data_IF_808529806155
#
_entry.id   IF_808529806155
#
_cell.length_a   1.000
_cell.length_b   1.000
_cell.length_c   1.000
_cell.angle_alpha   90.00
_cell.angle_beta   90.00
_cell.angle_gamma   90.00
#
_symmetry.space_group_name_H-M   'P 1'
#
loop_
_entity.id
_entity.type
_entity.pdbx_description
1 polymer ?
#
# COMPACT_ATOMS: atom_id res chain seq x y z
N UNK A 1 34.06 -2.01 1.05
CA UNK A 1 32.89 -1.76 2.01
C UNK A 1 31.24 -2.35 0.86
N UNK A 2 30.78 -3.16 1.66
CA UNK A 2 30.27 -3.92 0.95
C UNK A 2 29.03 -3.46 1.57
N UNK A 3 28.07 -2.89 0.63
CA UNK A 3 26.57 -2.22 0.87
C UNK A 3 25.93 -3.12 0.51
N UNK A 4 25.07 -4.21 1.83
CA UNK A 4 24.12 -5.40 2.00
C UNK A 4 22.77 -4.36 1.28
N UNK A 5 22.55 -4.00 0.09
CA UNK A 5 21.20 -3.75 -0.11
C UNK A 5 20.66 -5.22 -1.29
N UNK A 6 19.81 -6.01 0.15
CA UNK A 6 18.73 -6.97 0.05
C UNK A 6 17.46 -6.21 -0.61
N UNK A 7 18.08 -5.85 -1.56
CA UNK A 7 16.58 -5.23 -2.96
C UNK A 7 15.72 -7.01 -2.59
N UNK A 8 14.68 -7.23 -1.86
CA UNK A 8 13.99 -8.50 -2.30
C UNK A 8 13.17 -7.64 -3.51
N UNK A 9 13.03 -8.59 -4.62
CA UNK A 9 12.17 -8.32 -5.94
C UNK A 9 10.78 -8.35 -5.46
N UNK A 10 10.14 -7.37 -4.48
CA UNK A 10 8.67 -7.11 -4.55
C UNK A 10 8.12 -6.95 -6.20
N UNK A 11 7.63 -8.04 -6.64
CA UNK A 11 6.91 -8.00 -8.14
C UNK A 11 5.64 -6.86 -7.53
N UNK A 12 5.75 -6.07 -9.00
CA UNK A 12 4.95 -5.23 -9.07
C UNK A 12 3.42 -5.64 -8.84
N UNK A 13 3.33 -5.60 -7.93
CA UNK A 13 1.79 -5.47 -7.13
C UNK A 13 1.76 -3.96 -6.43
N UNK A 14 1.66 -2.79 -7.34
CA UNK A 14 1.28 -1.81 -7.29
C UNK A 14 -0.47 -1.79 -7.73
N UNK A 15 -1.54 -1.60 -6.56
CA UNK A 15 -2.79 -1.78 -6.93
C UNK A 15 -2.69 -1.28 -8.41
N UNK A 16 -3.96 -1.16 -8.56
CA UNK A 16 -4.61 -0.13 -9.70
C UNK A 16 -5.06 1.51 -9.41
N UNK A 17 -4.64 2.34 -10.41
CA UNK A 17 -4.67 3.71 -10.83
C UNK A 17 -5.67 3.78 -9.42
N UNK A 18 -5.30 4.65 -8.36
CA UNK A 18 -6.25 5.47 -7.67
C UNK A 18 -6.27 4.59 -6.56
N UNK A 19 -5.47 3.69 -5.58
CA UNK A 19 -5.60 2.96 -4.42
C UNK A 19 -4.86 3.85 -3.38
N UNK A 20 -4.03 4.38 -4.13
CA UNK A 20 -3.36 5.60 -2.94
C UNK A 20 -4.54 6.22 -2.14
N UNK A 21 -5.52 6.98 -3.19
CA UNK A 21 -6.31 7.43 -2.45
C UNK A 21 -7.56 6.68 -1.75
N UNK A 22 -7.96 5.62 -2.30
CA UNK A 22 -8.57 4.71 -1.01
C UNK A 22 -7.90 4.31 0.19
N UNK A 23 -6.97 4.04 0.27
CA UNK A 23 -6.05 3.85 1.23
C UNK A 23 -5.92 5.17 2.07
N UNK A 24 -5.49 6.44 1.43
CA UNK A 24 -5.80 7.43 2.15
C UNK A 24 -7.13 8.07 2.67
N UNK A 25 -7.96 7.77 2.15
CA UNK A 25 -9.34 7.96 2.50
C UNK A 25 -9.58 7.12 3.71
N UNK A 26 -9.41 6.02 3.65
CA UNK A 26 -9.28 4.86 5.09
C UNK A 26 -8.97 5.14 5.98
N UNK A 27 -7.81 5.68 5.90
CA UNK A 27 -6.48 5.88 7.12
C UNK A 27 -6.78 7.27 7.89
N UNK A 28 -7.56 8.21 6.84
CA UNK A 28 -7.71 9.61 7.44
C UNK A 28 -6.37 10.45 7.13
N UNK A 29 -6.09 9.64 5.84
CA UNK A 29 -4.20 10.62 5.77
C UNK A 29 -4.18 11.22 4.54
N UNK A 30 -2.85 11.98 4.04
CA UNK A 30 -2.85 12.36 2.77
C UNK A 30 -2.31 11.16 1.67
N UNK A 31 -2.10 11.28 0.62
CA UNK A 31 -1.72 9.38 -0.14
C UNK A 31 0.22 10.36 -0.38
N UNK A 32 0.58 11.56 -0.40
CA UNK A 32 2.13 11.46 0.87
C UNK A 32 2.05 10.68 1.73
N UNK A 33 1.70 10.56 2.76
CA UNK A 33 1.66 9.83 4.26
C UNK A 33 1.28 8.76 3.52
N UNK A 34 0.63 7.99 2.67
CA UNK A 34 0.75 6.91 1.99
C UNK A 34 1.67 6.83 1.79
N UNK A 35 2.56 6.92 0.44
CA UNK A 35 3.82 6.87 -0.30
C UNK A 35 4.81 6.18 1.01
N UNK A 36 5.42 7.55 1.79
CA UNK A 36 6.33 7.82 3.02
C UNK A 36 5.98 7.09 3.51
N UNK A 37 4.61 6.02 4.25
CA UNK A 37 4.35 4.67 5.27
C UNK A 37 4.86 3.53 4.32
N UNK A 38 4.80 3.27 3.15
CA UNK A 38 4.77 2.30 2.26
C UNK A 38 6.36 2.14 2.15
N UNK A 39 7.05 3.54 1.88
CA UNK A 39 8.82 3.69 1.45
C UNK A 39 9.25 3.33 2.64
N UNK A 40 8.84 2.82 3.57
CA UNK A 40 9.49 3.10 5.05
C UNK A 40 9.72 4.53 5.99
N UNK A 41 9.60 5.35 5.19
CA UNK A 41 10.16 7.14 5.65
C UNK A 41 9.23 7.03 6.87
N UNK A 42 8.41 6.76 7.09
CA UNK A 42 7.47 6.99 8.30
C UNK A 42 7.25 5.60 9.09
N UNK A 43 7.68 5.67 10.44
CA UNK A 43 7.10 4.19 11.41
C UNK A 43 6.64 4.92 12.76
N UNK A 44 5.66 4.02 12.82
CA UNK A 44 4.59 4.12 14.35
C UNK A 44 3.15 4.22 13.92
N UNK A 45 2.44 4.22 14.84
CA UNK A 45 0.97 4.30 15.28
C UNK A 45 0.19 4.58 13.90
N UNK A 46 0.99 6.16 13.51
CA UNK A 46 -0.02 6.31 12.17
C UNK A 46 0.41 5.16 10.94
N UNK A 47 1.89 4.73 10.67
CA UNK A 47 2.20 4.10 9.89
C UNK A 47 1.13 2.61 9.61
N UNK A 48 1.11 2.03 10.99
CA UNK A 48 0.14 1.02 11.03
C UNK A 48 -1.32 1.01 10.57
N UNK A 49 -1.89 2.52 11.00
CA UNK A 49 -3.08 2.35 10.37
C UNK A 49 -3.25 2.25 8.72
N UNK A 50 -2.28 3.00 7.95
CA UNK A 50 -1.66 3.26 6.76
C UNK A 50 -2.05 1.76 6.22
N UNK A 51 -0.53 0.77 7.06
CA UNK A 51 -0.61 -0.20 6.45
C UNK A 51 -2.13 -1.48 6.51
N UNK A 52 -2.65 -1.16 7.55
CA UNK A 52 -4.47 -2.04 7.67
C UNK A 52 -4.75 -1.64 6.68
N UNK A 53 -5.41 -0.01 6.38
CA UNK A 53 -6.22 0.14 5.23
C UNK A 53 -5.37 -0.24 4.13
N UNK A 54 -4.00 -0.43 3.71
CA UNK A 54 -3.51 -0.90 2.53
C UNK A 54 -3.93 -2.67 2.15
N UNK A 55 -3.95 -2.96 3.28
CA UNK A 55 -4.24 -4.60 3.50
C UNK A 55 -5.74 -4.85 3.05
N UNK A 56 -6.66 -3.92 3.41
CA UNK A 56 -7.88 -4.08 3.29
C UNK A 56 -8.17 -3.93 1.79
N UNK A 57 -7.61 -2.67 1.27
CA UNK A 57 -7.64 -2.40 -0.18
C UNK A 57 -7.41 -3.47 -0.93
N UNK A 58 -6.29 -4.07 -0.78
CA UNK A 58 -5.69 -4.81 -1.40
C UNK A 58 -6.41 -6.01 -1.74
N UNK A 59 -7.13 -6.64 -0.58
CA UNK A 59 -7.81 -7.88 -0.14
C UNK A 59 -9.24 -7.76 -0.87
N UNK A 60 -10.24 -5.94 -1.32
CA UNK A 60 -11.21 -6.21 -1.86
C UNK A 60 -10.94 -5.87 -3.57
N UNK A 61 -9.47 -5.48 -3.98
CA UNK A 61 -9.59 -5.55 -5.43
C UNK A 61 -9.59 -6.81 -5.94
N UNK A 62 -8.66 -7.68 -5.13
CA UNK A 62 -8.75 -9.15 -5.74
C UNK A 62 -9.99 -9.45 -5.64
N UNK A 63 -11.09 -9.50 -5.02
CA UNK A 63 -12.69 -9.88 -5.20
C UNK A 63 -13.78 -8.56 -6.24
N UNK A 64 -13.35 -7.53 -6.21
CA UNK A 64 -13.73 -6.77 -7.40
C UNK A 64 -13.22 -7.15 -8.68
N UNK A 65 -11.76 -7.71 -9.10
CA UNK A 65 -11.07 -8.39 -10.27
C UNK A 65 -12.10 -9.54 -10.79
N UNK A 66 -11.87 -10.20 -9.77
CA UNK A 66 -12.87 -11.54 -9.87
C UNK A 66 -14.29 -11.51 -10.25
N UNK A 67 -14.91 -10.16 -10.33
CA UNK A 67 -16.42 -9.85 -10.03
C UNK A 67 -16.88 -9.29 -11.60
N UNK A 68 -15.63 -8.96 -11.93
CA UNK A 68 -15.67 -7.86 -13.09
C UNK A 68 -15.57 -9.23 -14.82
N UNK A 69 -15.04 -10.67 -14.16
CA UNK A 69 -14.67 -11.34 -15.27
C UNK A 69 -15.89 -12.54 -15.55
N UNK A 70 -17.14 -12.24 -14.92
CA UNK A 70 -18.35 -13.17 -15.45
C UNK A 70 -19.19 -12.04 -16.01
#
# INVERSE_FOLDING_TARGET
MEQKSNQQPYSHLIPPRGWKQKVARLAGVSEKTVYNTLSGKIRGPKSRKVIEAYRIVFAREDEEDLKTKY
#
